data_IF_313186443959
#
_entry.id   IF_313186443959
#
_cell.length_a   1.000
_cell.length_b   1.000
_cell.length_c   1.000
_cell.angle_alpha   90.00
_cell.angle_beta   90.00
_cell.angle_gamma   90.00
#
_symmetry.space_group_name_H-M   'P 1'
#
loop_
_entity.id
_entity.type
_entity.pdbx_description
1 polymer ?
#
# COMPACT_ATOMS: atom_id res chain seq x y z
N UNK A 1 -3.46 5.13 -9.33
CA UNK A 1 -2.53 4.28 -8.93
C UNK A 1 -1.35 4.66 -9.29
N UNK A 2 -1.27 5.28 -10.57
CA UNK A 2 0.36 6.14 -11.09
C UNK A 2 0.69 6.69 -10.14
N UNK A 3 -0.21 8.28 -9.87
CA UNK A 3 -0.33 9.22 -8.92
C UNK A 3 0.31 8.29 -7.70
N UNK A 4 0.06 7.61 -6.99
CA UNK A 4 -0.34 6.85 -6.04
C UNK A 4 1.16 6.13 -6.00
N UNK A 5 1.54 5.14 -6.82
CA UNK A 5 3.14 4.66 -7.04
C UNK A 5 4.54 5.96 -7.43
N UNK A 6 4.04 7.16 -8.26
CA UNK A 6 4.78 8.48 -7.65
C UNK A 6 5.21 9.36 -6.62
N UNK A 7 3.39 9.41 -5.42
CA UNK A 7 3.97 9.91 -4.13
C UNK A 7 4.64 9.00 -3.28
N UNK A 8 4.34 7.90 -2.93
CA UNK A 8 4.93 6.43 -2.41
C UNK A 8 6.42 6.02 -2.73
N UNK A 9 6.86 6.45 -3.66
CA UNK A 9 8.36 6.14 -4.30
C UNK A 9 8.34 4.91 -5.10
N UNK A 10 7.25 4.19 -5.35
CA UNK A 10 7.69 2.65 -5.52
C UNK A 10 6.87 2.63 -7.13
N UNK A 11 7.35 1.35 -7.48
CA UNK A 11 7.13 1.03 -9.02
C UNK A 11 5.33 0.56 -9.48
N UNK A 12 4.86 1.37 -10.45
CA UNK A 12 3.39 1.32 -10.51
C UNK A 12 3.24 -0.18 -10.03
N UNK A 13 3.58 -1.08 -10.96
CA UNK A 13 2.92 -2.82 -11.14
C UNK A 13 3.43 -3.37 -9.36
N UNK A 14 3.98 -2.76 -8.43
CA UNK A 14 4.22 -3.06 -6.98
C UNK A 14 2.52 -2.65 -6.85
N UNK A 15 2.20 -1.26 -7.24
CA UNK A 15 0.77 -1.10 -6.38
C UNK A 15 -0.23 -1.99 -6.87
N UNK A 16 -0.28 -2.25 -8.59
CA UNK A 16 -1.25 -3.20 -8.45
C UNK A 16 -0.82 -4.50 -8.13
N UNK A 17 0.40 -5.52 -8.08
CA UNK A 17 0.24 -5.96 -7.73
C UNK A 17 -0.30 -5.99 -5.76
N UNK A 18 0.03 -5.16 -5.06
CA UNK A 18 -0.35 -4.96 -3.85
C UNK A 18 -2.36 -5.62 -3.52
N UNK A 19 -2.78 -4.40 -4.64
CA UNK A 19 -4.30 -4.00 -4.80
C UNK A 19 -5.14 -5.53 -5.15
N UNK A 20 -4.21 -6.36 -5.79
CA UNK A 20 -4.95 -7.49 -6.54
C UNK A 20 -3.99 -8.51 -5.43
N UNK A 21 -3.45 -8.86 -4.12
CA UNK A 21 -2.87 -9.53 -3.57
C UNK A 21 -2.12 -10.10 -4.20
N UNK A 22 -1.28 -10.01 -5.37
CA UNK A 22 -0.32 -10.58 -6.05
C UNK A 22 1.38 -11.21 -5.40
N UNK A 23 1.22 -9.90 -4.63
CA UNK A 23 2.68 -9.91 -3.60
C UNK A 23 2.33 -9.33 -2.32
N UNK A 24 3.54 -10.02 -1.26
CA UNK A 24 3.28 -9.37 -0.14
C UNK A 24 4.58 -8.09 -0.03
N UNK A 25 3.83 -6.73 0.44
CA UNK A 25 4.58 -5.98 0.56
C UNK A 25 5.60 -6.06 1.91
N UNK A 26 6.38 -5.10 1.76
CA UNK A 26 7.09 -5.00 3.25
C UNK A 26 6.56 -3.80 4.04
N UNK A 27 6.98 -3.97 5.12
CA UNK A 27 5.67 -2.82 6.14
C UNK A 27 6.51 -1.39 5.35
N UNK A 28 8.12 -1.05 5.04
CA UNK A 28 8.65 -0.20 4.38
C UNK A 28 7.69 0.61 3.14
N UNK A 29 7.15 -0.80 2.01
CA UNK A 29 6.23 -0.35 1.22
C UNK A 29 5.20 0.39 1.70
N UNK A 30 4.63 -0.15 2.68
CA UNK A 30 3.02 -0.43 3.36
C UNK A 30 3.19 1.25 3.98
N UNK A 31 4.45 1.86 4.50
CA UNK A 31 4.46 3.13 5.21
C UNK A 31 4.59 3.95 4.26
N UNK A 32 5.51 3.54 2.99
CA UNK A 32 5.19 4.63 1.68
C UNK A 32 3.66 5.01 1.37
N UNK A 33 3.07 3.56 1.45
CA UNK A 33 1.67 4.14 0.93
C UNK A 33 0.80 4.98 1.72
N UNK A 34 1.21 4.61 2.66
CA UNK A 34 0.21 5.28 3.83
C UNK A 34 0.34 6.96 4.11
N UNK A 35 1.74 7.05 3.90
CA UNK A 35 2.05 8.21 3.96
C UNK A 35 1.51 9.70 2.98
N UNK A 36 1.56 8.53 1.52
CA UNK A 36 1.63 8.88 0.49
C UNK A 36 -0.53 9.32 0.14
N UNK A 37 -0.71 8.25 0.73
CA UNK A 37 -2.11 8.50 1.30
C UNK A 37 -2.98 9.51 2.50
N UNK A 38 -2.00 9.93 2.85
CA UNK A 38 -1.92 10.78 4.00
C UNK A 38 -3.10 10.22 5.11
N UNK A 39 -3.10 8.80 5.22
CA UNK A 39 -3.35 8.18 6.69
C UNK A 39 -2.58 7.13 7.38
N UNK A 40 -2.86 7.03 8.72
CA UNK A 40 -2.14 5.81 9.30
C UNK A 40 -2.14 4.88 8.56
N UNK A 41 -0.97 4.23 9.20
CA UNK A 41 -0.66 2.58 8.76
C UNK A 41 -1.45 1.52 8.51
N UNK A 42 -2.44 1.79 10.19
CA UNK A 42 -3.57 1.07 10.68
C UNK A 42 -4.80 0.91 9.58
N UNK A 43 -5.07 2.26 8.76
CA UNK A 43 -6.07 2.28 7.71
C UNK A 43 -6.06 1.31 6.48
N UNK A 44 -4.65 0.95 6.65
CA UNK A 44 -4.20 0.26 5.04
C UNK A 44 -4.84 -1.43 5.79
N UNK A 45 -5.57 -1.75 7.40
CA UNK A 45 -5.66 -3.29 7.63
C UNK A 45 -7.14 -3.21 8.01
N UNK A 46 -7.68 -3.98 7.44
CA UNK A 46 -9.35 -4.62 8.17
C UNK A 46 -9.03 -5.41 8.39
N UNK A 47 -9.04 -4.83 9.86
CA UNK A 47 -8.74 -5.89 11.21
C UNK A 47 -9.75 -7.00 11.32
N UNK A 48 -11.15 -6.10 10.66
CA UNK A 48 -12.34 -6.66 11.00
C UNK A 48 -12.72 -7.83 10.03
N UNK A 49 -12.02 -8.42 9.03
CA UNK A 49 -11.55 -9.37 8.02
C UNK A 49 -10.76 -10.31 8.49
N UNK A 50 -10.17 -10.37 9.74
CA UNK A 50 -8.88 -11.03 10.01
C UNK A 50 -9.92 -12.09 11.13
N UNK A 51 -9.95 -13.37 10.69
CA UNK A 51 -11.63 -14.36 11.33
C UNK A 51 -10.38 -15.67 12.06
#
# INVERSE_FOLDING_TARGET
MEKLAEHAGIDYRQVFNIEHGKTNATVSTLHNISKALDISISELFDIDSLK
#
